data_IF_880809330286
#
_entry.id   IF_880809330286
#
_cell.length_a   1.000
_cell.length_b   1.000
_cell.length_c   1.000
_cell.angle_alpha   90.00
_cell.angle_beta   90.00
_cell.angle_gamma   90.00
#
_symmetry.space_group_name_H-M   'P 1'
#
loop_
_entity.id
_entity.type
_entity.pdbx_description
1 polymer ?
#
# COMPACT_ATOMS: atom_id res chain seq x y z
N UNK A 1 21.83 -11.91 -16.92
CA UNK A 1 21.67 -11.38 -15.42
C UNK A 1 19.86 -11.59 -15.26
N UNK A 2 19.38 -12.93 -14.11
CA UNK A 2 18.04 -13.03 -13.55
C UNK A 2 17.62 -11.90 -13.21
N UNK A 3 16.48 -11.27 -13.64
CA UNK A 3 15.96 -9.58 -12.77
C UNK A 3 14.40 -10.55 -11.75
N UNK A 4 15.06 -10.30 -11.01
CA UNK A 4 14.26 -11.02 -9.43
C UNK A 4 12.98 -9.83 -9.09
N UNK A 5 12.29 -10.14 -9.12
CA UNK A 5 11.07 -8.70 -8.17
C UNK A 5 10.40 -9.25 -6.97
N UNK A 6 9.78 -7.76 -6.37
CA UNK A 6 9.54 -7.86 -5.14
C UNK A 6 8.30 -7.34 -5.40
N UNK A 7 7.35 -8.24 -4.94
CA UNK A 7 5.79 -7.97 -4.82
C UNK A 7 5.30 -7.88 -3.34
N UNK A 8 4.51 -7.29 -3.15
CA UNK A 8 3.61 -6.64 -2.17
C UNK A 8 2.29 -6.71 -2.15
N UNK A 9 1.49 -6.90 -1.20
CA UNK A 9 0.00 -6.52 -0.97
C UNK A 9 -0.09 -6.18 0.54
N UNK A 10 -0.74 -4.45 0.57
CA UNK A 10 -1.13 -3.58 1.21
C UNK A 10 -2.61 -3.82 1.53
N UNK A 11 -3.50 -3.97 2.18
CA UNK A 11 -4.60 -3.26 3.03
C UNK A 11 -4.58 -2.18 3.77
N UNK A 12 -5.07 -0.90 2.95
CA UNK A 12 -4.83 0.59 4.16
C UNK A 12 -6.48 0.75 4.27
N UNK A 13 -6.38 0.91 5.41
CA UNK A 13 -7.68 1.74 6.00
C UNK A 13 -7.55 3.23 6.91
N UNK A 14 -8.68 3.95 7.29
CA UNK A 14 -8.25 4.76 7.93
C UNK A 14 -8.44 4.86 9.70
N UNK A 15 -7.63 5.07 10.73
CA UNK A 15 -7.71 4.84 12.23
C UNK A 15 -7.17 6.19 12.44
N UNK A 16 -8.20 6.74 13.39
CA UNK A 16 -8.10 7.67 14.12
C UNK A 16 -8.07 8.91 13.14
N UNK A 17 -8.53 8.83 11.94
CA UNK A 17 -7.89 9.94 10.75
C UNK A 17 -6.79 9.87 9.77
N UNK A 18 -6.18 8.78 10.28
CA UNK A 18 -4.53 8.77 9.76
C UNK A 18 -5.12 7.39 8.61
N UNK A 19 -4.04 6.98 7.24
CA UNK A 19 -3.87 5.96 6.81
C UNK A 19 -3.23 5.27 7.14
N UNK A 20 -3.62 3.73 7.47
CA UNK A 20 -3.15 2.54 8.16
C UNK A 20 -2.95 1.31 7.37
N UNK A 21 -1.68 0.75 6.84
CA UNK A 21 -1.02 0.15 6.00
C UNK A 21 -0.96 -1.11 6.71
N UNK A 22 -1.52 -1.90 6.16
CA UNK A 22 -1.70 -4.01 6.73
C UNK A 22 -0.79 -4.49 6.07
N UNK A 23 0.35 -5.16 5.95
CA UNK A 23 0.84 -6.42 4.53
C UNK A 23 0.05 -6.96 4.83
N UNK A 24 -0.57 -7.63 4.04
CA UNK A 24 -1.20 -9.34 3.59
C UNK A 24 -0.46 -10.25 2.69
N UNK A 25 0.98 -9.92 2.30
CA UNK A 25 2.07 -10.91 1.78
C UNK A 25 2.90 -9.91 1.30
N UNK A 26 3.89 -11.03 1.12
CA UNK A 26 5.13 -10.24 0.25
C UNK A 26 5.75 -11.85 -0.62
N UNK A 27 6.24 -11.06 -1.47
CA UNK A 27 6.78 -12.99 -1.96
C UNK A 27 7.69 -11.82 -2.42
N UNK A 28 9.29 -12.62 -3.00
CA UNK A 28 10.37 -12.63 -3.67
C UNK A 28 10.46 -13.33 -4.99
N UNK A 29 9.73 -12.96 -6.05
CA UNK A 29 9.96 -14.21 -7.56
C UNK A 29 11.00 -13.54 -8.50
N UNK A 30 11.69 -15.09 -8.62
CA UNK A 30 13.23 -15.17 -9.43
C UNK A 30 12.60 -14.68 -10.79
N UNK A 31 11.45 -15.08 -11.67
CA UNK A 31 11.21 -14.55 -12.63
C UNK A 31 10.05 -13.94 -13.07
N UNK A 32 9.60 -13.53 -13.73
CA UNK A 32 8.75 -12.01 -14.07
C UNK A 32 7.31 -12.74 -13.92
N UNK A 33 7.24 -14.01 -14.92
CA UNK A 33 6.10 -15.05 -14.60
C UNK A 33 5.45 -15.39 -13.48
N UNK A 34 6.34 -15.75 -12.42
CA UNK A 34 5.90 -15.94 -10.98
C UNK A 34 5.63 -14.68 -10.55
N UNK A 35 6.20 -13.83 -10.45
CA UNK A 35 5.67 -12.03 -10.14
C UNK A 35 3.96 -11.63 -10.50
N UNK A 36 4.13 -11.90 -11.86
CA UNK A 36 2.87 -11.84 -12.12
C UNK A 36 2.35 -12.82 -11.97
N UNK A 37 2.63 -14.49 -12.05
CA UNK A 37 1.68 -15.28 -11.59
C UNK A 37 0.51 -15.21 -9.82
N UNK A 38 1.61 -14.76 -9.21
CA UNK A 38 1.37 -14.38 -7.23
C UNK A 38 0.65 -13.30 -6.98
N UNK A 39 0.83 -12.39 -8.21
CA UNK A 39 -0.18 -11.20 -8.15
C UNK A 39 -1.12 -11.53 -7.98
N UNK A 40 -1.53 -12.15 -9.16
CA UNK A 40 -2.62 -12.47 -9.82
C UNK A 40 -3.77 -13.83 -9.05
N UNK A 41 -2.65 -14.34 -8.16
CA UNK A 41 -3.03 -15.51 -7.22
C UNK A 41 -3.53 -14.63 -5.58
N UNK A 42 -2.87 -13.70 -5.46
CA UNK A 42 -3.36 -12.61 -4.33
C UNK A 42 -4.47 -11.85 -5.14
N UNK A 43 -4.24 -11.47 -5.83
CA UNK A 43 -5.97 -10.52 -6.32
C UNK A 43 -7.49 -11.95 -5.84
N UNK A 44 -7.11 -12.52 -6.46
CA UNK A 44 -7.55 -14.02 -6.34
C UNK A 44 -8.25 -13.97 -4.74
N UNK A 45 -6.98 -14.74 -3.63
CA UNK A 45 -7.35 -14.52 -2.46
C UNK A 45 -7.89 -13.14 -2.02
N UNK A 46 -7.98 -12.40 -2.04
CA UNK A 46 -8.35 -11.29 -1.73
C UNK A 46 -10.00 -11.31 -2.16
N UNK A 47 -10.50 -11.52 -3.43
CA UNK A 47 -11.72 -11.66 -3.91
C UNK A 47 -12.63 -12.37 -3.44
N UNK A 48 -12.21 -13.91 -2.78
CA UNK A 48 -12.60 -14.96 -2.31
C UNK A 48 -12.84 -14.79 -0.93
N UNK A 49 -12.17 -13.86 -0.64
CA UNK A 49 -12.21 -13.56 1.33
C UNK A 49 -13.26 -12.25 1.64
N UNK A 50 -13.36 -11.63 0.27
CA UNK A 50 -14.11 -10.42 0.38
C UNK A 50 -15.75 -10.62 -0.05
N UNK A 51 -15.86 -11.85 -1.15
CA UNK A 51 -16.90 -12.12 -1.70
C UNK A 51 -16.76 -13.57 -1.60
N UNK A 52 -17.27 -14.43 -0.51
CA UNK A 52 -17.28 -15.59 -0.52
C UNK A 52 -18.24 -16.66 -1.59
N UNK A 53 -18.07 -17.21 -2.15
CA UNK A 53 -19.33 -18.04 -3.08
C UNK A 53 -20.35 -18.36 -1.90
N UNK A 54 -21.98 -18.12 -1.61
CA UNK A 54 -22.72 -18.06 -0.40
C UNK A 54 -23.23 -19.83 -0.63
N UNK A 55 -22.88 -20.33 -1.51
CA UNK A 55 -22.64 -21.88 -1.64
C UNK A 55 -21.73 -22.85 -0.95
N UNK A 56 -20.60 -22.02 -0.70
CA UNK A 56 -19.24 -22.87 -0.27
C UNK A 56 -19.90 -23.31 1.09
N UNK A 57 -19.61 -24.62 1.74
CA UNK A 57 -19.76 -25.42 2.86
C UNK A 57 -18.91 -24.77 3.73
N UNK A 58 -18.47 -24.47 3.91
CA UNK A 58 -17.24 -23.07 4.86
C UNK A 58 -17.96 -22.19 5.73
N UNK A 59 -19.01 -21.88 5.14
CA UNK A 59 -19.91 -20.78 5.86
C UNK A 59 -21.58 -21.10 6.32
N UNK A 60 -21.33 -21.45 7.81
CA UNK A 60 -22.89 -21.43 8.34
C UNK A 60 -23.97 -20.99 7.52
N UNK A 61 -25.19 -21.37 7.04
CA UNK A 61 -26.07 -20.66 6.94
C UNK A 61 -26.48 -19.64 7.83
N UNK A 62 -26.84 -18.27 6.76
CA UNK A 62 -26.61 -17.01 7.34
C UNK A 62 -25.72 -16.02 7.61
N UNK A 63 -24.43 -16.67 7.55
CA UNK A 63 -23.46 -16.00 7.78
C UNK A 63 -23.16 -15.15 6.77
N UNK A 64 -23.65 -15.49 6.00
CA UNK A 64 -23.26 -14.53 4.71
C UNK A 64 -24.45 -13.26 4.18
N UNK A 65 -24.42 -11.95 3.97
CA UNK A 65 -25.22 -11.33 3.49
C UNK A 65 -25.06 -10.29 2.54
N UNK A 66 -26.16 -10.62 1.53
CA UNK A 66 -26.03 -10.03 0.34
C UNK A 66 -25.39 -8.15 0.51
N UNK A 67 -24.13 -7.59 -0.16
CA UNK A 67 -23.95 -6.21 -0.44
C UNK A 67 -24.71 -5.52 -1.26
N UNK A 68 -24.93 -4.31 -0.85
CA UNK A 68 -25.81 -3.24 -1.43
C UNK A 68 -24.82 -3.03 -2.62
N UNK A 69 -25.91 -2.76 -3.97
CA UNK A 69 -25.25 -2.70 -5.26
C UNK A 69 -24.79 -1.25 -5.38
N UNK A 70 -25.55 -0.13 -4.57
CA UNK A 70 -24.37 0.98 -4.91
C UNK A 70 -22.68 0.71 -3.92
N UNK A 71 -22.35 -0.21 -3.46
CA UNK A 71 -20.67 0.02 -2.94
C UNK A 71 -19.76 -0.34 -3.83
N UNK A 72 -18.93 -0.34 -3.89
CA UNK A 72 -17.91 -0.48 -5.26
C UNK A 72 -17.51 -1.85 -4.84
N UNK A 73 -17.43 -2.95 -5.72
CA UNK A 73 -17.36 -4.32 -6.13
C UNK A 73 -15.87 -4.29 -6.40
N UNK A 74 -15.28 -4.07 -5.16
CA UNK A 74 -13.94 -4.29 -4.88
C UNK A 74 -13.77 -6.07 -5.92
N UNK A 75 -14.02 -6.82 -5.05
CA UNK A 75 -13.75 -8.64 -5.77
C UNK A 75 -14.07 -8.76 -7.47
N UNK A 76 -15.01 -8.03 -7.73
CA UNK A 76 -15.16 -7.73 -9.23
C UNK A 76 -14.28 -7.29 -10.10
N UNK A 77 -13.67 -6.29 -9.39
CA UNK A 77 -12.54 -5.22 -10.03
C UNK A 77 -11.47 -6.36 -9.95
N UNK A 78 -11.01 -7.23 -9.01
CA UNK A 78 -10.20 -7.74 -8.63
C UNK A 78 -9.87 -8.82 -9.66
N UNK A 79 -11.37 -9.60 -9.88
CA UNK A 79 -11.17 -10.80 -10.78
C UNK A 79 -10.93 -10.60 -12.52
N UNK A 80 -11.91 -9.02 -12.57
CA UNK A 80 -11.12 -8.63 -14.02
C UNK A 80 -10.36 -8.25 -14.02
N UNK A 81 -9.43 -7.54 -13.27
CA UNK A 81 -8.01 -7.55 -13.30
C UNK A 81 -7.19 -8.47 -14.31
N UNK A 82 -7.53 -9.49 -12.66
CA UNK A 82 -6.96 -11.16 -12.96
C UNK A 82 -7.24 -11.84 -14.62
N UNK A 83 -8.17 -11.77 -14.98
CA UNK A 83 -8.80 -12.16 -16.16
C UNK A 83 -8.20 -11.47 -17.33
N UNK A 84 -8.16 -10.08 -16.95
CA UNK A 84 -7.92 -9.31 -18.67
C UNK A 84 -6.48 -9.91 -18.98
N UNK A 85 -6.37 -10.50 -20.26
CA UNK A 85 -5.03 -10.69 -20.47
C UNK A 85 -4.18 -10.03 -21.16
N UNK A 86 -5.04 -9.32 -21.75
CA UNK A 86 -4.25 -7.83 -22.62
C UNK A 86 -3.31 -6.43 -21.34
N UNK A 87 -3.96 -6.62 -20.34
CA UNK A 87 -3.67 -5.84 -19.11
C UNK A 87 -2.86 -6.61 -18.01
N UNK A 88 -2.66 -7.60 -18.30
CA UNK A 88 -2.08 -8.72 -17.88
C UNK A 88 -0.03 -8.74 -18.63
N UNK A 89 -0.19 -8.39 -20.14
CA UNK A 89 0.78 -8.02 -21.34
C UNK A 89 1.18 -6.78 -20.76
N UNK A 90 0.50 -5.89 -20.98
CA UNK A 90 0.91 -4.51 -20.71
C UNK A 90 1.78 -4.56 -19.21
N UNK A 91 1.38 -5.25 -18.34
CA UNK A 91 2.10 -4.74 -16.78
C UNK A 91 3.07 -5.65 -16.89
N UNK A 92 3.19 -7.18 -17.57
CA UNK A 92 4.52 -7.99 -18.32
C UNK A 92 5.12 -6.84 -18.75
N UNK A 93 5.19 -5.93 -20.17
CA UNK A 93 6.08 -5.17 -20.16
C UNK A 93 6.46 -3.92 -19.28
N UNK A 94 5.92 -3.38 -18.33
CA UNK A 94 6.20 -2.60 -17.31
C UNK A 94 7.09 -2.89 -16.46
N UNK A 95 6.56 -4.17 -15.75
CA UNK A 95 8.01 -4.99 -14.76
C UNK A 95 9.19 -5.02 -16.10
N UNK A 96 9.25 -5.75 -17.00
CA UNK A 96 10.32 -6.13 -17.89
C UNK A 96 11.15 -4.92 -17.96
N UNK A 97 10.55 -3.90 -17.94
CA UNK A 97 11.40 -2.60 -18.64
C UNK A 97 11.24 -1.91 -17.04
N UNK A 98 11.54 -2.43 -15.92
CA UNK A 98 12.00 -2.24 -14.68
C UNK A 98 10.99 -1.48 -14.09
N UNK A 99 10.10 -0.83 -14.30
CA UNK A 99 8.76 -0.08 -13.98
C UNK A 99 8.08 -0.44 -12.55
N UNK A 100 7.71 0.04 -12.13
CA UNK A 100 6.88 -0.05 -10.56
C UNK A 100 5.70 -0.30 -11.15
N UNK A 101 5.05 -1.78 -10.82
CA UNK A 101 3.82 -1.91 -10.77
C UNK A 101 2.86 -1.89 -9.53
N UNK A 102 1.53 -1.11 -10.12
CA UNK A 102 1.11 -0.54 -8.36
C UNK A 102 -0.56 -0.80 -9.22
N UNK A 103 -1.53 -1.24 -8.53
CA UNK A 103 -2.85 -1.87 -8.68
C UNK A 103 -3.20 -1.55 -7.55
N UNK A 104 -4.44 -0.67 -8.01
CA UNK A 104 -5.39 -0.45 -6.14
C UNK A 104 -6.61 -0.44 -6.71
N UNK A 105 -7.36 -0.63 -5.70
CA UNK A 105 -8.99 -0.94 -5.76
C UNK A 105 -9.55 -0.48 -4.19
N UNK A 106 -10.31 -0.19 -4.19
CA UNK A 106 -11.02 0.48 -3.31
C UNK A 106 -12.67 -0.15 -2.12
N UNK A 107 -13.20 -0.25 -1.50
CA UNK A 107 -14.29 -0.11 -1.03
C UNK A 107 -14.22 1.32 -0.25
N UNK A 108 -15.93 1.36 0.63
CA UNK A 108 -15.98 2.58 1.43
C UNK A 108 -14.77 2.83 2.51
N UNK A 109 -14.42 1.56 2.80
CA UNK A 109 -13.77 1.85 4.31
C UNK A 109 -11.96 1.15 3.85
N UNK A 110 -11.98 0.42 2.94
CA UNK A 110 -10.20 -0.01 2.86
C UNK A 110 -10.18 -0.07 1.71
N UNK A 111 -8.64 0.11 0.88
CA UNK A 111 -8.14 0.22 -0.29
C UNK A 111 -7.19 -0.75 0.00
N UNK A 112 -7.33 -1.85 -1.13
CA UNK A 112 -6.42 -2.98 -1.45
C UNK A 112 -5.35 -2.64 -2.44
N UNK A 113 -3.71 -2.93 -2.55
CA UNK A 113 -3.03 -2.29 -3.12
C UNK A 113 -2.11 -3.58 -3.62
N UNK A 114 -2.10 -4.15 -4.69
CA UNK A 114 -0.78 -4.83 -5.24
C UNK A 114 0.32 -4.46 -5.77
N UNK A 115 1.65 -4.50 -5.88
CA UNK A 115 2.61 -4.04 -5.85
C UNK A 115 3.51 -4.83 -6.52
N UNK A 116 4.21 -4.62 -7.38
CA UNK A 116 5.47 -5.64 -7.92
C UNK A 116 6.63 -4.49 -8.31
N UNK A 117 7.63 -4.97 -8.27
CA UNK A 117 8.69 -3.96 -8.76
C UNK A 117 10.48 -4.43 -8.77
N UNK A 118 10.95 -4.11 -10.27
CA UNK A 118 12.15 -4.97 -10.17
C UNK A 118 13.26 -4.44 -9.34
N UNK A 119 13.99 -5.96 -8.79
CA UNK A 119 14.88 -5.57 -7.12
C UNK A 119 16.24 -4.96 -8.21
N UNK A 120 16.74 -5.06 -9.71
CA UNK A 120 17.54 -4.39 -10.17
C UNK A 120 17.42 -3.08 -10.16
N UNK A 121 16.21 -2.52 -10.90
CA UNK A 121 15.36 -1.14 -10.87
C UNK A 121 15.69 -0.14 -9.63
N UNK A 122 15.34 -1.13 -8.55
CA UNK A 122 15.59 -0.52 -7.02
C UNK A 122 17.00 -0.08 -6.74
N UNK A 123 17.94 -1.51 -7.35
CA UNK A 123 19.43 -1.13 -6.65
C UNK A 123 20.03 -0.18 -7.79
N UNK A 124 19.28 -0.15 -8.89
CA UNK A 124 20.23 1.05 -9.76
C UNK A 124 19.27 2.40 -9.26
N UNK A 125 18.22 2.51 -8.39
CA UNK A 125 17.69 3.96 -8.29
C UNK A 125 18.50 4.47 -6.83
N UNK A 126 18.59 3.20 -5.84
CA UNK A 126 19.61 3.39 -4.45
C UNK A 126 20.74 3.90 -5.06
N UNK A 127 21.36 3.49 -5.97
CA UNK A 127 22.74 3.83 -6.56
C UNK A 127 23.29 5.02 -6.86
N UNK A 128 22.03 5.36 -7.62
CA UNK A 128 22.32 6.57 -8.66
C UNK A 128 23.02 8.14 -7.73
N UNK A 129 22.37 8.00 -6.53
CA UNK A 129 23.04 9.70 -5.54
C UNK A 129 24.47 8.93 -5.35
N UNK A 130 24.61 8.15 -5.25
CA UNK A 130 26.65 7.51 -4.89
C UNK A 130 27.14 7.68 -6.02
N UNK A 131 26.34 7.12 -7.01
CA UNK A 131 27.64 7.35 -8.74
C UNK A 131 27.36 8.75 -9.05
N UNK A 132 26.33 9.46 -8.76
CA UNK A 132 26.46 11.32 -9.24
C UNK A 132 27.01 11.70 -8.49
N UNK A 133 27.99 11.25 -7.11
CA UNK A 133 28.60 12.20 -6.50
C UNK A 133 27.89 13.30 -5.15
N UNK A 134 26.19 12.68 -4.91
CA UNK A 134 25.66 13.14 -3.94
C UNK A 134 26.88 12.74 -2.04
N UNK A 135 27.76 13.26 -2.14
CA UNK A 135 28.27 13.01 -0.95
C UNK A 135 27.23 12.99 0.26
N UNK A 136 27.78 12.05 1.22
CA UNK A 136 26.57 12.30 2.42
C UNK A 136 27.06 13.71 3.49
N UNK A 137 25.47 14.29 3.05
CA UNK A 137 26.03 15.49 3.97
C UNK A 137 26.47 15.53 5.60
N UNK A 138 27.17 16.65 5.26
CA UNK A 138 27.81 17.01 6.43
C UNK A 138 26.88 16.57 7.63
N UNK A 139 27.64 14.66 8.44
CA UNK A 139 27.12 14.87 9.52
C UNK A 139 26.95 15.79 10.86
N UNK A 140 26.13 16.34 11.04
CA UNK A 140 25.53 17.59 12.06
C UNK A 140 26.34 16.55 13.52
N UNK A 141 27.92 17.02 13.93
CA UNK A 141 28.36 16.98 14.96
C UNK A 141 27.58 17.20 15.81
N UNK A 142 26.61 16.63 16.62
CA UNK A 142 26.22 16.31 17.68
C UNK A 142 26.51 16.39 18.95
N UNK A 143 26.85 17.80 19.44
CA UNK A 143 27.62 17.96 20.72
C UNK A 143 26.93 17.62 21.37
N UNK A 144 27.70 17.12 22.47
CA UNK A 144 27.06 16.21 23.68
C UNK A 144 27.14 17.46 24.79
N UNK A 145 26.21 18.21 24.59
CA UNK A 145 26.02 18.51 26.50
C UNK A 145 25.81 17.99 27.81
N UNK A 146 26.92 17.70 28.48
CA UNK A 146 27.21 17.32 29.53
C UNK A 146 25.92 17.65 30.51
N UNK A 147 25.14 16.47 31.06
CA UNK A 147 24.20 16.33 32.36
C UNK A 147 24.50 16.74 33.29
N UNK A 148 24.02 17.76 33.67
CA UNK A 148 23.66 18.50 34.60
C UNK A 148 22.71 18.36 35.21
N UNK A 149 22.67 17.85 36.20
CA UNK A 149 21.32 17.44 37.11
C UNK A 149 20.70 18.51 37.90
N UNK A 150 19.33 18.56 38.03
CA UNK A 150 18.75 19.15 38.78
C UNK A 150 17.34 18.59 39.07
N UNK A 151 17.25 17.73 40.07
CA UNK A 151 15.90 17.25 40.98
C UNK A 151 15.08 18.30 41.86
N UNK A 152 14.00 18.70 41.05
CA UNK A 152 12.85 19.17 42.22
C UNK A 152 11.53 18.49 42.12
N UNK A 153 11.24 17.59 42.52
CA UNK A 153 9.87 17.16 43.52
C UNK A 153 8.82 17.54 43.43
N UNK A 154 7.40 17.15 43.34
CA UNK A 154 6.11 17.24 43.49
C UNK A 154 5.37 18.52 43.01
N UNK A 155 4.12 18.42 43.13
CA UNK A 155 2.75 17.72 43.38
C UNK A 155 1.74 17.58 42.34
N UNK A 156 0.83 16.67 43.11
CA UNK A 156 -0.45 16.47 42.77
C UNK A 156 -1.40 17.42 42.31
N UNK A 157 -2.36 17.00 41.86
CA UNK A 157 -4.25 17.55 41.17
C UNK A 157 -4.65 16.86 39.95
N UNK A 158 -5.90 16.48 40.53
CA UNK A 158 -6.69 15.92 39.77
C UNK A 158 -7.86 16.93 38.68
N UNK A 159 -8.34 15.88 37.61
CA UNK A 159 -9.33 16.56 36.89
C UNK A 159 -10.12 17.73 35.97
N UNK A 160 -9.87 18.02 35.17
CA UNK A 160 -11.26 17.97 34.62
C UNK A 160 -11.24 17.72 32.44
N UNK A 161 -12.39 17.29 31.87
CA UNK A 161 -13.20 16.97 31.22
C UNK A 161 -13.77 17.98 30.72
N UNK A 162 -13.59 19.22 29.49
CA UNK A 162 -14.26 19.75 29.34
C UNK A 162 -14.13 20.34 28.02
N UNK A 163 -15.06 20.18 26.66
CA UNK A 163 -15.38 20.64 25.22
C UNK A 163 -15.13 21.62 24.72
N UNK A 164 -15.12 21.78 23.40
CA UNK A 164 -15.04 22.34 22.28
C UNK A 164 -14.70 24.23 22.57
N UNK A 165 -14.67 24.91 21.18
CA UNK A 165 -14.09 24.35 20.00
C UNK A 165 -13.62 25.29 18.88
N UNK A 166 -13.28 24.73 17.72
CA UNK A 166 -13.46 26.08 16.62
C UNK A 166 -12.06 26.27 15.56
N UNK A 167 -12.18 26.26 14.12
CA UNK A 167 -11.25 27.08 13.35
C UNK A 167 -10.13 26.34 13.19
N UNK A 168 -10.50 25.88 11.66
CA UNK A 168 -9.94 26.33 10.13
C UNK A 168 -8.66 26.15 9.97
N UNK A 169 -7.90 25.61 9.06
CA UNK A 169 -7.25 26.04 7.81
C UNK A 169 -5.77 26.07 7.66
N UNK A 170 -4.99 25.19 7.48
CA UNK A 170 -3.97 25.34 6.25
C UNK A 170 -3.63 24.50 5.77
N UNK A 171 -4.24 24.62 4.24
CA UNK A 171 -2.71 24.29 2.91
C UNK A 171 -1.94 23.65 3.43
N UNK A 172 -1.59 22.44 3.21
CA UNK A 172 -0.32 21.94 2.84
C UNK A 172 -0.28 20.54 1.50
N UNK A 173 0.00 21.31 0.39
CA UNK A 173 0.18 21.12 -0.89
C UNK A 173 0.80 19.27 -0.83
N UNK A 174 -0.02 18.80 -1.47
CA UNK A 174 0.23 17.82 -2.60
C UNK A 174 1.75 18.16 -3.08
N UNK A 175 2.47 17.54 -2.26
CA UNK A 175 4.03 16.60 -3.43
C UNK A 175 3.36 15.24 -3.80
N UNK A 176 2.62 15.43 -5.04
CA UNK A 176 2.73 14.35 -5.94
C UNK A 176 3.88 15.03 -6.60
N UNK A 177 4.87 14.48 -6.76
CA UNK A 177 5.84 13.70 -8.07
C UNK A 177 6.89 13.17 -7.74
N UNK A 178 6.83 12.22 -8.83
CA UNK A 178 7.52 11.05 -8.64
C UNK A 178 7.97 10.10 -8.22
N UNK A 179 7.32 9.27 -8.66
CA UNK A 179 7.72 7.87 -8.60
C UNK A 179 6.74 6.46 -9.07
N UNK A 180 7.03 5.73 -9.95
CA UNK A 180 6.04 5.04 -10.77
C UNK A 180 4.70 5.64 -11.32
N UNK A 181 4.73 5.13 -12.63
CA UNK A 181 3.56 5.09 -13.38
C UNK A 181 2.13 4.76 -12.55
N UNK A 182 1.56 5.32 -12.04
CA UNK A 182 0.09 4.38 -11.26
C UNK A 182 -0.20 4.01 -11.99
N UNK A 183 -0.96 2.70 -12.83
CA UNK A 183 -1.94 2.10 -13.24
C UNK A 183 -3.30 2.17 -12.42
N UNK A 184 -4.08 2.89 -12.24
CA UNK A 184 -5.62 3.20 -11.44
C UNK A 184 -6.82 2.48 -12.16
N UNK A 185 -6.79 1.66 -11.53
CA UNK A 185 -7.79 0.51 -12.04
C UNK A 185 -9.17 1.40 -11.99
N UNK A 186 -9.57 2.28 -12.73
CA UNK A 186 -10.47 3.07 -12.21
C UNK A 186 -11.43 2.78 -13.37
N UNK A 187 -12.82 2.46 -12.70
CA UNK A 187 -14.51 2.14 -13.60
C UNK A 187 -14.79 1.53 -14.49
N UNK A 188 -14.40 0.30 -14.62
CA UNK A 188 -15.41 -0.28 -15.79
C UNK A 188 -16.53 -0.39 -15.91
N UNK A 189 -17.62 1.03 -15.81
CA UNK A 189 -18.66 1.07 -16.02
C UNK A 189 -18.86 0.53 -17.51
N UNK A 190 -19.98 -0.64 -17.50
CA UNK A 190 -20.78 -0.97 -18.30
C UNK A 190 -21.94 -1.90 -18.51
#
# INVERSE_FOLDING_TARGET
>A
MHDEFLCHVTAYGVCGGQRIGVPLGTYRAPTLALALWWLRDRATWIAERLDPSPESAHFPAGALAPVAESVPDVPATLRAWRDDVAHQDLVAEHLAAGRLLRVATRDDTTEYELLAESVDALRMDRALPVLLGAAPGPETHREERPLAASAATAAAGGHEYRRHPGHTDRQRMTSEESLGETIRLGRLHG
#
